data_IF_925715807673
#
_entry.id   IF_925715807673
#
_cell.length_a   1.000
_cell.length_b   1.000
_cell.length_c   1.000
_cell.angle_alpha   90.00
_cell.angle_beta   90.00
_cell.angle_gamma   90.00
#
_symmetry.space_group_name_H-M   'P 1'
#
loop_
_entity.id
_entity.type
_entity.pdbx_description
1 polymer ?
#
# COMPACT_ATOMS: atom_id res chain seq x y z
N UNK A 1 38.75 -59.05 29.83
CA UNK A 1 38.49 -57.66 29.91
C UNK A 1 38.19 -57.11 29.08
N UNK A 2 37.53 -55.58 30.23
CA UNK A 2 36.15 -54.83 29.47
C UNK A 2 36.25 -53.70 28.54
N UNK A 3 35.59 -53.97 27.54
CA UNK A 3 35.92 -52.28 26.45
C UNK A 3 34.69 -52.39 25.46
N UNK A 4 33.95 -51.17 24.60
CA UNK A 4 32.96 -50.37 25.54
C UNK A 4 31.96 -50.71 24.94
N UNK A 5 30.47 -50.18 25.51
CA UNK A 5 28.97 -50.70 25.18
C UNK A 5 29.01 -49.10 23.73
N UNK A 6 28.49 -49.20 22.71
CA UNK A 6 28.24 -48.12 21.79
C UNK A 6 27.24 -47.78 22.08
N UNK A 7 27.08 -46.31 21.59
CA UNK A 7 26.05 -45.34 21.94
C UNK A 7 25.22 -45.48 21.74
N UNK A 8 23.80 -45.61 22.28
CA UNK A 8 22.60 -45.51 21.71
C UNK A 8 22.46 -44.09 21.08
N UNK A 9 22.28 -44.06 19.78
CA UNK A 9 21.43 -42.81 19.01
C UNK A 9 20.25 -43.04 19.76
N UNK A 10 19.88 -41.66 20.49
CA UNK A 10 18.40 -41.51 20.66
C UNK A 10 17.80 -40.59 19.26
N UNK A 11 17.37 -40.80 18.21
CA UNK A 11 16.37 -40.55 17.15
C UNK A 11 15.39 -39.57 18.07
N UNK A 12 15.28 -38.14 17.98
CA UNK A 12 14.61 -37.13 18.85
C UNK A 12 14.36 -36.80 17.11
N UNK A 13 13.19 -37.37 16.91
CA UNK A 13 12.27 -36.99 15.72
C UNK A 13 11.42 -35.46 16.26
N UNK A 14 12.46 -34.50 15.54
CA UNK A 14 11.53 -32.89 16.03
C UNK A 14 10.93 -33.23 15.07
N UNK A 15 9.28 -33.86 14.76
CA UNK A 15 7.99 -33.44 13.45
C UNK A 15 7.20 -31.90 14.06
N UNK A 16 8.51 -31.15 13.68
CA UNK A 16 8.08 -30.01 13.94
C UNK A 16 6.63 -29.72 13.53
N UNK A 17 5.57 -29.88 13.17
CA UNK A 17 4.37 -29.62 12.76
C UNK A 17 4.11 -27.84 13.38
N UNK A 18 4.39 -27.55 12.30
CA UNK A 18 4.28 -26.45 12.34
C UNK A 18 2.35 -26.09 12.18
N UNK A 19 1.86 -25.71 13.05
CA UNK A 19 0.47 -25.76 13.37
C UNK A 19 0.27 -24.22 13.28
N UNK A 20 -0.46 -24.90 12.05
CA UNK A 20 -0.94 -23.09 11.28
C UNK A 20 -2.27 -22.77 12.26
N UNK A 21 -1.74 -22.04 13.23
CA UNK A 21 -3.01 -21.80 14.35
C UNK A 21 -3.67 -21.29 13.29
N UNK A 22 -4.95 -21.67 13.50
CA UNK A 22 -6.59 -20.23 12.71
C UNK A 22 -6.19 -18.79 13.72
N UNK A 23 -6.17 -17.75 12.12
CA UNK A 23 -6.61 -17.02 12.30
C UNK A 23 -7.06 -16.01 11.12
N UNK A 24 -7.73 -16.38 10.35
CA UNK A 24 -8.30 -16.44 8.86
C UNK A 24 -9.10 -14.98 8.99
N UNK A 25 -9.96 -15.19 10.01
CA UNK A 25 -10.91 -14.45 10.20
C UNK A 25 -10.41 -12.65 10.82
N UNK A 26 -9.63 -12.51 12.01
CA UNK A 26 -8.96 -11.56 12.39
C UNK A 26 -8.57 -10.97 11.26
N UNK A 27 -7.60 -11.39 10.17
CA UNK A 27 -7.35 -10.57 9.22
C UNK A 27 -7.93 -9.84 8.56
N UNK A 28 -8.91 -10.34 8.41
CA UNK A 28 -10.18 -9.53 7.30
C UNK A 28 -10.48 -8.42 8.08
N UNK A 29 -10.92 -8.54 9.48
CA UNK A 29 -11.34 -7.74 9.87
C UNK A 29 -10.47 -5.99 10.18
N UNK A 30 -9.05 -6.53 10.73
CA UNK A 30 -8.54 -5.21 10.23
C UNK A 30 -7.83 -4.62 9.40
N UNK A 31 -7.95 -5.41 8.39
CA UNK A 31 -7.76 -5.11 6.51
C UNK A 31 -9.17 -4.04 6.77
N UNK A 32 -10.08 -4.19 6.59
CA UNK A 32 -11.66 -3.65 6.73
C UNK A 32 -11.82 -2.28 6.98
N UNK A 33 -10.83 -2.60 8.58
CA UNK A 33 -10.89 -0.98 9.64
C UNK A 33 -9.47 -0.36 8.55
N UNK A 34 -8.64 -0.82 8.24
CA UNK A 34 -7.65 -0.03 7.66
C UNK A 34 -8.04 0.72 6.27
N UNK A 35 -8.90 0.07 5.72
CA UNK A 35 -9.79 0.39 4.65
C UNK A 35 -10.14 1.78 4.84
N UNK A 36 -11.52 1.52 5.75
CA UNK A 36 -12.75 2.54 5.83
C UNK A 36 -11.61 3.70 6.56
N UNK A 37 -10.69 3.13 7.45
CA UNK A 37 -9.64 4.96 7.68
C UNK A 37 -9.22 5.74 6.85
N UNK A 38 -8.65 4.55 5.84
CA UNK A 38 -7.69 5.15 4.57
C UNK A 38 -8.93 6.23 3.65
N UNK A 39 -10.12 5.01 3.72
CA UNK A 39 -10.88 6.03 2.48
C UNK A 39 -11.45 7.19 3.39
N UNK A 40 -11.57 7.35 4.79
CA UNK A 40 -11.51 8.36 5.19
C UNK A 40 -10.61 9.31 5.63
N UNK A 41 -9.53 9.04 5.11
CA UNK A 41 -8.48 9.94 5.28
C UNK A 41 -7.94 11.24 4.98
N UNK A 42 -8.26 12.37 5.33
CA UNK A 42 -8.26 13.54 5.01
C UNK A 42 -6.94 14.90 5.55
N UNK A 43 -6.83 15.35 4.76
CA UNK A 43 -5.08 16.43 5.69
C UNK A 43 -6.14 17.26 6.95
N UNK A 44 -7.53 17.58 7.35
CA UNK A 44 -8.12 17.97 8.32
C UNK A 44 -8.56 16.85 9.39
N UNK A 45 -8.37 15.17 8.91
CA UNK A 45 -8.56 14.18 9.73
C UNK A 45 -7.55 14.09 10.64
N UNK A 46 -6.33 14.49 10.40
CA UNK A 46 -4.94 14.29 11.43
C UNK A 46 -4.47 15.56 11.81
N UNK A 47 -4.69 15.09 13.74
CA UNK A 47 -4.39 15.92 14.83
C UNK A 47 -2.99 16.63 14.75
N UNK A 48 -3.17 17.95 14.81
CA UNK A 48 -2.30 18.85 14.65
C UNK A 48 -1.00 18.65 15.55
N UNK A 49 -1.60 17.90 17.02
CA UNK A 49 -0.42 17.82 17.97
C UNK A 49 0.43 16.44 17.39
N UNK A 50 -0.09 15.38 16.82
CA UNK A 50 0.44 14.39 16.55
C UNK A 50 2.07 14.23 15.80
N UNK A 51 2.62 15.57 15.36
CA UNK A 51 3.36 16.21 14.46
C UNK A 51 4.49 17.14 14.71
N UNK A 52 5.17 17.30 14.90
CA UNK A 52 6.76 18.00 14.81
C UNK A 52 6.24 18.96 13.63
N UNK A 53 6.29 20.30 14.18
CA UNK A 53 6.42 21.34 12.63
C UNK A 53 7.41 21.86 13.03
N UNK A 54 8.31 22.42 11.96
CA UNK A 54 9.23 23.41 12.23
C UNK A 54 9.22 24.70 10.68
N UNK A 55 9.52 25.20 11.17
CA UNK A 55 9.28 26.46 10.29
C UNK A 55 10.94 26.81 9.85
N UNK A 56 11.61 26.72 8.50
CA UNK A 56 12.34 26.87 7.95
C UNK A 56 12.45 28.43 6.53
N UNK A 57 13.55 28.84 6.52
CA UNK A 57 13.66 29.72 4.99
C UNK A 57 12.89 28.87 3.94
N UNK A 58 12.57 29.43 2.79
CA UNK A 58 12.18 28.47 1.57
C UNK A 58 13.45 28.54 0.77
N UNK A 59 13.74 27.70 -0.02
CA UNK A 59 14.69 27.15 -0.98
C UNK A 59 14.80 27.99 -2.31
N UNK A 60 15.39 28.84 -2.26
CA UNK A 60 15.10 29.60 -4.00
C UNK A 60 16.07 30.80 -4.27
N UNK A 61 15.90 31.01 -5.40
CA UNK A 61 17.21 32.12 -5.77
C UNK A 61 16.63 33.47 -5.32
N UNK A 62 17.88 33.43 -4.21
CA UNK A 62 17.70 34.58 -3.28
C UNK A 62 16.94 36.27 -3.98
N UNK A 63 15.65 36.49 -3.05
CA UNK A 63 15.20 37.92 -2.88
C UNK A 63 15.02 38.06 -1.53
N UNK A 64 14.72 39.12 -1.01
CA UNK A 64 14.56 39.81 0.10
C UNK A 64 13.49 38.95 0.74
N UNK A 65 12.43 38.79 0.27
CA UNK A 65 11.38 37.78 0.66
C UNK A 65 11.82 36.38 1.45
N UNK A 66 12.85 35.71 0.49
CA UNK A 66 12.92 34.58 0.45
C UNK A 66 14.25 34.07 1.82
N UNK A 67 15.15 35.57 1.92
CA UNK A 67 16.21 35.48 3.30
C UNK A 67 14.75 36.21 4.22
N UNK A 68 14.17 37.06 4.38
CA UNK A 68 13.73 37.08 5.51
C UNK A 68 12.36 36.58 5.98
N UNK A 69 11.31 35.78 5.62
CA UNK A 69 10.67 35.02 6.17
C UNK A 69 11.24 33.36 6.10
N UNK A 70 10.18 32.95 7.14
CA UNK A 70 10.03 31.56 7.35
C UNK A 70 9.03 30.92 6.77
N UNK A 71 9.07 30.65 5.37
CA UNK A 71 7.65 30.27 5.05
C UNK A 71 7.29 28.45 4.81
N UNK A 72 8.96 27.97 5.13
CA UNK A 72 9.12 26.58 4.33
C UNK A 72 8.61 25.90 5.63
N UNK A 73 7.71 24.85 5.46
CA UNK A 73 7.31 23.98 6.38
C UNK A 73 8.15 22.45 6.35
N UNK A 74 8.18 22.34 7.53
CA UNK A 74 8.44 21.09 7.80
C UNK A 74 8.08 20.03 8.26
N UNK A 75 7.14 18.90 8.29
CA UNK A 75 6.23 18.12 9.34
C UNK A 75 7.32 16.90 9.10
N UNK A 76 7.30 17.07 10.52
CA UNK A 76 7.73 15.36 10.91
C UNK A 76 6.94 14.63 11.79
N UNK A 77 7.02 13.44 11.46
CA UNK A 77 6.28 12.16 11.84
C UNK A 77 7.53 11.42 13.05
N UNK A 78 7.43 11.39 14.11
CA UNK A 78 8.19 10.50 15.17
C UNK A 78 8.00 9.09 15.10
N UNK A 79 8.43 8.21 15.57
CA UNK A 79 7.81 6.88 15.83
C UNK A 79 6.98 6.22 15.33
N UNK A 80 6.79 6.03 14.25
CA UNK A 80 5.67 6.12 13.02
C UNK A 80 5.29 4.92 13.06
N UNK A 81 6.20 3.84 13.80
CA UNK A 81 6.16 1.84 13.61
C UNK A 81 5.04 1.80 15.04
N UNK A 82 4.68 2.80 15.97
CA UNK A 82 4.26 2.49 17.24
C UNK A 82 3.02 3.83 17.51
N UNK A 83 3.02 4.38 16.20
CA UNK A 83 2.01 5.38 16.18
C UNK A 83 0.98 4.94 15.99
N UNK A 84 -0.04 5.38 16.61
CA UNK A 84 -2.27 4.92 17.46
C UNK A 84 -2.50 5.79 16.52
N UNK A 85 -2.38 6.65 15.45
CA UNK A 85 -2.74 7.37 14.53
C UNK A 85 -3.24 6.60 13.47
N UNK A 86 -2.68 5.87 13.23
CA UNK A 86 -2.82 4.79 12.15
C UNK A 86 -2.84 3.56 12.41
N UNK A 87 -3.57 2.62 11.88
CA UNK A 87 -4.20 1.71 11.97
C UNK A 87 -2.79 0.75 11.39
N UNK A 88 -2.74 -0.47 11.62
CA UNK A 88 -1.41 -1.47 12.16
C UNK A 88 -1.10 -1.88 10.14
N UNK A 89 -2.21 -2.57 9.77
CA UNK A 89 -2.38 -2.58 8.43
C UNK A 89 -1.43 -1.50 7.55
N UNK A 90 -2.02 -0.38 7.95
CA UNK A 90 -1.84 0.67 7.19
C UNK A 90 -0.12 0.72 7.26
N UNK A 91 0.30 1.10 8.69
CA UNK A 91 1.72 1.31 9.47
C UNK A 91 2.62 0.16 8.72
N UNK A 92 2.20 -1.04 8.86
CA UNK A 92 2.61 -2.57 7.79
C UNK A 92 3.05 -2.25 6.81
N UNK A 93 2.19 -1.25 5.73
CA UNK A 93 2.19 -1.22 4.14
C UNK A 93 3.21 -0.24 4.06
N UNK A 94 3.12 0.40 4.66
CA UNK A 94 4.26 2.00 4.49
C UNK A 94 5.55 1.28 4.64
N UNK A 95 6.00 0.89 5.93
CA UNK A 95 7.05 0.15 6.06
C UNK A 95 7.81 -0.88 5.32
N UNK A 96 6.52 -1.90 5.06
CA UNK A 96 7.21 -2.70 3.60
C UNK A 96 7.36 -2.25 2.73
N UNK A 97 6.30 -1.07 1.55
CA UNK A 97 6.66 -0.80 0.45
C UNK A 97 7.84 -0.29 0.72
N UNK A 98 8.34 0.19 1.14
CA UNK A 98 9.51 1.61 1.77
C UNK A 98 8.76 3.16 0.97
N UNK A 99 7.93 3.36 1.95
CA UNK A 99 7.24 4.68 1.56
C UNK A 99 8.54 5.85 0.90
N UNK A 100 8.26 6.46 0.16
CA UNK A 100 9.56 7.51 -0.43
C UNK A 100 10.43 8.18 1.22
N UNK A 101 9.39 9.05 1.82
CA UNK A 101 9.47 10.02 2.71
C UNK A 101 9.33 8.90 4.13
N UNK A 102 9.66 7.73 4.15
CA UNK A 102 9.32 7.11 5.58
C UNK A 102 11.30 6.96 5.46
N UNK A 103 11.55 7.20 6.68
CA UNK A 103 13.24 6.82 6.87
C UNK A 103 12.83 5.52 8.52
N UNK A 104 13.57 4.54 7.83
CA UNK A 104 13.71 3.44 8.46
C UNK A 104 14.57 3.71 9.69
N UNK A 105 15.93 4.41 9.55
CA UNK A 105 16.51 4.41 10.93
C UNK A 105 16.21 5.42 12.04
N UNK A 106 15.27 6.09 11.45
CA UNK A 106 15.02 7.20 12.52
C UNK A 106 13.63 7.10 13.19
N UNK A 107 13.09 5.65 12.00
CA UNK A 107 11.75 5.54 12.05
C UNK A 107 10.13 6.66 12.32
N UNK A 108 10.74 7.68 11.14
CA UNK A 108 9.97 9.17 11.49
C UNK A 108 9.65 9.52 9.46
N UNK A 109 8.96 10.36 9.57
CA UNK A 109 7.89 10.31 8.14
C UNK A 109 8.38 11.83 8.32
N UNK A 110 8.80 12.71 7.24
CA UNK A 110 9.39 13.81 7.20
C UNK A 110 8.68 14.35 5.71
N UNK A 111 7.98 15.51 6.07
CA UNK A 111 7.37 16.05 4.82
C UNK A 111 7.76 18.09 4.46
N UNK A 112 8.22 17.85 3.35
CA UNK A 112 8.48 19.57 3.44
C UNK A 112 7.54 20.10 2.27
N UNK A 113 7.47 21.02 2.15
CA UNK A 113 6.61 22.23 1.50
C UNK A 113 7.20 23.71 1.55
N UNK A 114 7.55 24.44 0.57
CA UNK A 114 8.16 25.74 0.17
C UNK A 114 7.22 26.46 -1.09
N UNK A 115 5.93 25.83 -1.24
CA UNK A 115 5.32 26.20 -2.79
C UNK A 115 5.22 27.98 -2.56
N UNK A 116 4.34 28.29 -1.41
CA UNK A 116 3.41 29.23 -1.32
C UNK A 116 4.50 29.93 0.16
N UNK A 117 3.87 31.74 -0.05
CA UNK A 117 4.13 32.78 0.85
C UNK A 117 3.56 32.82 2.29
N UNK A 118 2.91 31.80 2.26
CA UNK A 118 1.68 31.88 3.74
C UNK A 118 2.59 30.26 4.28
N UNK A 119 3.32 30.21 5.57
CA UNK A 119 3.52 29.00 6.46
C UNK A 119 1.98 28.19 6.78
N UNK A 120 0.91 28.45 6.88
CA UNK A 120 -0.30 27.44 7.05
C UNK A 120 -0.41 27.05 5.76
N UNK A 121 -0.57 28.18 4.41
CA UNK A 121 -0.97 27.30 3.17
C UNK A 121 -0.17 26.33 2.86
N UNK A 122 1.48 26.39 3.42
CA UNK A 122 2.62 25.71 3.01
C UNK A 122 2.34 24.00 4.12
N UNK A 123 1.96 24.25 5.65
CA UNK A 123 1.76 23.42 6.20
C UNK A 123 0.23 22.03 6.10
N UNK A 124 -1.07 22.99 5.19
CA UNK A 124 -1.71 22.43 4.53
C UNK A 124 -1.69 21.47 3.34
N UNK A 125 -0.44 22.15 2.65
CA UNK A 125 0.01 21.07 1.44
C UNK A 125 1.00 20.07 1.59
N UNK A 126 1.64 20.29 2.90
CA UNK A 126 2.43 19.11 3.72
C UNK A 126 1.71 18.20 3.86
N UNK A 127 0.63 18.35 4.75
CA UNK A 127 -0.51 17.38 5.45
C UNK A 127 -1.45 16.45 4.05
N UNK A 128 -1.52 17.40 3.07
CA UNK A 128 -2.01 17.01 1.68
C UNK A 128 -1.04 16.02 0.93
N UNK A 129 0.15 16.22 0.82
CA UNK A 129 1.28 15.11 0.26
C UNK A 129 1.52 14.18 1.12
N UNK A 130 1.21 14.22 2.70
CA UNK A 130 1.36 12.79 3.31
C UNK A 130 0.79 11.86 3.32
N UNK A 131 -0.90 12.45 3.00
CA UNK A 131 -1.94 11.81 2.73
C UNK A 131 -2.41 11.17 1.65
N UNK A 132 -1.58 12.24 0.21
CA UNK A 132 -1.90 11.60 -0.95
C UNK A 132 -0.64 10.44 -0.89
N UNK A 133 0.40 10.34 -0.44
CA UNK A 133 1.77 9.12 -0.65
C UNK A 133 1.17 7.89 0.06
N UNK A 134 0.33 8.25 1.36
CA UNK A 134 -0.32 7.52 2.17
C UNK A 134 -1.59 6.45 1.47
N UNK A 135 -2.01 7.07 0.53
CA UNK A 135 -3.25 6.93 -0.23
C UNK A 135 -2.69 6.04 -1.82
N UNK A 136 -1.29 6.66 -2.17
CA UNK A 136 -0.49 6.00 -3.45
C UNK A 136 0.20 4.43 -2.79
N UNK A 137 0.74 4.58 -1.54
CA UNK A 137 1.71 3.61 -1.16
C UNK A 137 0.29 2.35 -0.86
N UNK A 138 -1.05 2.50 0.38
CA UNK A 138 -1.62 1.84 0.50
C UNK A 138 -2.22 0.98 -0.43
N UNK A 139 -2.65 -0.36 -0.18
CA UNK A 139 -3.52 -0.51 -1.49
C UNK A 139 -4.79 -1.65 -0.17
N UNK A 140 -5.80 -1.46 -0.19
CA UNK A 140 -6.36 -2.55 0.08
C UNK A 140 -7.41 -2.79 -0.85
N UNK A 141 -7.33 -4.34 -1.39
CA UNK A 141 -8.73 -5.19 -1.98
C UNK A 141 -9.90 -4.93 -1.46
N UNK A 142 -10.80 -4.10 -2.62
CA UNK A 142 -12.18 -3.70 -2.18
C UNK A 142 -12.87 -5.34 -2.93
N UNK A 143 -13.78 -5.71 -2.17
CA UNK A 143 -14.63 -6.74 -2.31
C UNK A 143 -15.55 -6.17 -3.40
N UNK A 144 -15.46 -6.69 -5.25
CA UNK A 144 -15.59 -6.31 -6.32
C UNK A 144 -17.02 -6.05 -5.81
N UNK A 145 -18.00 -4.69 -6.81
CA UNK A 145 -19.05 -4.61 -6.68
C UNK A 145 -20.11 -5.70 -7.57
N UNK A 146 -21.03 -6.31 -7.31
CA UNK A 146 -22.19 -7.78 -8.09
C UNK A 146 -22.09 -6.96 -9.21
N UNK A 147 -22.75 -5.20 -9.29
CA UNK A 147 -22.97 -5.00 -10.28
C UNK A 147 -21.12 -4.87 -11.29
N UNK A 148 -20.33 -4.99 -10.85
CA UNK A 148 -19.08 -5.08 -11.76
C UNK A 148 -18.75 -7.12 -12.15
N UNK A 149 -19.14 -7.53 -11.20
CA UNK A 149 -18.78 -9.18 -11.43
C UNK A 149 -19.65 -9.47 -12.73
N UNK A 150 -20.94 -8.68 -12.21
CA UNK A 150 -22.14 -9.30 -13.72
C UNK A 150 -21.85 -8.77 -15.13
N UNK A 151 -21.42 -7.32 -15.13
CA UNK A 151 -20.71 -6.50 -16.17
C UNK A 151 -19.43 -7.41 -16.36
N UNK A 152 -18.53 -7.57 -16.05
CA UNK A 152 -17.13 -8.66 -16.43
C UNK A 152 -17.40 -9.56 -17.25
N UNK A 153 -18.59 -10.82 -16.33
CA UNK A 153 -18.96 -11.95 -16.55
C UNK A 153 -19.75 -11.72 -18.36
N UNK A 154 -20.65 -10.59 -18.22
CA UNK A 154 -21.54 -10.45 -19.43
C UNK A 154 -20.50 -10.31 -20.57
N UNK A 155 -19.21 -9.38 -20.35
CA UNK A 155 -18.10 -8.84 -21.57
C UNK A 155 -17.55 -10.31 -21.85
N UNK A 156 -17.19 -11.11 -20.83
CA UNK A 156 -16.31 -12.55 -20.94
C UNK A 156 -17.34 -13.67 -22.12
N UNK A 157 -18.77 -13.22 -21.39
CA UNK A 157 -19.03 -14.16 -22.12
C UNK A 157 -19.39 -13.99 -24.17
N UNK A 158 -19.63 -12.43 -24.29
CA UNK A 158 -19.63 -11.75 -25.49
C UNK A 158 -18.41 -12.12 -26.17
N UNK A 159 -17.36 -11.69 -25.82
CA UNK A 159 -16.01 -11.82 -26.17
C UNK A 159 -15.61 -13.63 -26.87
N UNK A 160 -16.31 -14.34 -25.62
CA UNK A 160 -15.93 -16.01 -26.35
C UNK A 160 -16.61 -16.45 -27.52
N UNK A 161 -18.41 -15.91 -27.24
CA UNK A 161 -19.04 -16.15 -28.39
C UNK A 161 -18.40 -15.52 -29.78
N UNK A 162 -18.35 -14.29 -29.62
CA UNK A 162 -17.74 -13.75 -31.03
C UNK A 162 -16.58 -14.82 -31.61
N UNK A 163 -15.47 -15.26 -30.56
CA UNK A 163 -14.36 -16.02 -30.69
C UNK A 163 -15.12 -17.25 -31.17
N UNK A 164 -15.62 -18.21 -30.75
CA UNK A 164 -16.45 -19.13 -31.20
C UNK A 164 -17.17 -19.29 -32.77
N UNK A 165 -17.37 -18.37 -33.00
CA UNK A 165 -18.19 -17.71 -33.98
C UNK A 165 -17.50 -17.20 -35.49
N UNK A 166 -16.56 -16.67 -35.38
CA UNK A 166 -15.46 -16.87 -36.09
C UNK A 166 -14.59 -17.73 -36.29
N UNK A 167 -14.19 -18.76 -34.97
CA UNK A 167 -13.80 -19.90 -35.64
C UNK A 167 -14.93 -21.11 -36.23
N UNK A 168 -15.68 -20.60 -36.26
CA UNK A 168 -16.23 -21.46 -37.22
C UNK A 168 -17.05 -21.46 -38.57
N UNK A 169 -16.70 -19.94 -38.59
CA UNK A 169 -16.47 -19.28 -40.00
C UNK A 169 -15.25 -19.63 -40.59
N UNK A 170 -14.43 -19.50 -39.92
CA UNK A 170 -12.77 -19.48 -41.12
C UNK A 170 -12.81 -21.25 -40.75
N UNK A 171 -13.50 -22.41 -40.27
CA UNK A 171 -13.68 -23.73 -40.07
C UNK A 171 -14.29 -24.01 -41.60
N UNK A 172 -15.32 -23.60 -41.68
CA UNK A 172 -16.19 -23.72 -42.87
C UNK A 172 -15.46 -23.15 -44.41
N UNK A 173 -14.82 -21.39 -43.93
CA UNK A 173 -13.93 -21.11 -45.51
C UNK A 173 -12.70 -22.07 -45.59
N UNK A 174 -12.33 -22.87 -44.78
CA UNK A 174 -10.90 -23.94 -45.45
C UNK A 174 -12.02 -25.52 -45.80
N UNK A 175 -13.15 -25.30 -45.06
CA UNK A 175 -13.50 -26.74 -46.07
C UNK A 175 -13.92 -26.75 -47.43
N UNK A 176 -14.73 -25.43 -47.32
CA UNK A 176 -15.29 -25.19 -49.01
C UNK A 176 -13.80 -25.23 -49.85
N UNK A 177 -12.72 -24.50 -49.68
CA UNK A 177 -11.41 -24.19 -50.58
C UNK A 177 -11.59 -25.61 -50.66
N UNK A 178 -10.95 -26.49 -50.04
CA UNK A 178 -10.86 -28.13 -49.99
C UNK A 178 -11.93 -28.89 -50.84
N UNK A 179 -12.95 -28.33 -51.37
CA UNK A 179 -14.17 -28.87 -51.94
C UNK A 179 -14.05 -28.45 -53.64
N UNK A 180 -13.19 -27.50 -53.85
CA UNK A 180 -12.85 -27.10 -54.74
C UNK A 180 -11.60 -27.21 -56.00
N UNK A 181 -10.85 -27.80 -54.85
CA UNK A 181 -9.74 -28.70 -55.89
C UNK A 181 -10.01 -29.95 -55.81
#
# INVERSE_FOLDING_TARGET
MLGPKSPKRLLVNFTSTFRWIHSSTQLSSDANIAREWLDNLSPQSLPSRSFHVRYDRASGPGGQKVNKVSSKCTLTLERFSSCSLFPQEVRRQVMDKRMRLYNPVSDSIVVQSDETRSREQNRQLCLAKLVDLIKETCYFPKEADPADIEKWERVRGASKERRLKSKKLNGERKRTRKQLW
#
